data_IF_681452223231
#
_entry.id   IF_681452223231
#
_cell.length_a   1.000
_cell.length_b   1.000
_cell.length_c   1.000
_cell.angle_alpha   90.00
_cell.angle_beta   90.00
_cell.angle_gamma   90.00
#
_symmetry.space_group_name_H-M   'P 1'
#
loop_
_entity.id
_entity.type
_entity.pdbx_description
1 polymer ?
#
# COMPACT_ATOMS: atom_id res chain seq x y z
N UNK A 1 -14.26 -20.14 -12.31
CA UNK A 1 -14.28 -18.90 -12.63
C UNK A 1 -12.82 -18.84 -13.88
N UNK A 2 -13.65 -18.42 -14.83
CA UNK A 2 -12.71 -18.21 -16.24
C UNK A 2 -11.45 -16.72 -16.14
N UNK A 3 -10.48 -16.98 -16.05
CA UNK A 3 -9.37 -15.81 -15.86
C UNK A 3 -9.20 -15.18 -17.05
N UNK A 4 -9.45 -13.55 -16.99
CA UNK A 4 -9.29 -12.72 -18.59
C UNK A 4 -8.26 -13.55 -19.18
N UNK A 5 -7.98 -13.95 -20.70
CA UNK A 5 -7.42 -14.97 -21.04
C UNK A 5 -6.04 -14.04 -21.47
N UNK A 6 -5.71 -12.86 -20.85
CA UNK A 6 -4.12 -11.86 -20.74
C UNK A 6 -3.11 -12.09 -20.48
N UNK A 7 -2.91 -13.22 -19.98
CA UNK A 7 -2.22 -14.21 -18.88
C UNK A 7 -1.85 -14.98 -18.97
N UNK A 8 -2.53 -15.84 -20.68
CA UNK A 8 -1.95 -17.60 -20.68
C UNK A 8 -0.93 -17.37 -21.19
N UNK A 9 0.41 -16.64 -20.70
CA UNK A 9 1.83 -17.09 -20.93
C UNK A 9 2.53 -15.91 -19.86
N UNK A 10 2.73 -16.27 -18.94
CA UNK A 10 3.09 -14.97 -18.01
C UNK A 10 4.38 -14.15 -18.30
N UNK A 11 5.75 -15.20 -19.00
CA UNK A 11 6.60 -15.25 -19.31
C UNK A 11 6.74 -14.14 -20.70
N UNK A 12 5.78 -14.17 -21.57
CA UNK A 12 5.56 -13.35 -22.61
C UNK A 12 4.37 -12.76 -23.02
N UNK A 13 4.09 -11.75 -21.46
CA UNK A 13 3.12 -10.89 -21.67
C UNK A 13 2.85 -10.30 -23.00
N UNK A 14 1.07 -9.80 -23.71
CA UNK A 14 1.37 -9.26 -24.99
C UNK A 14 0.38 -8.34 -24.33
N UNK A 15 0.61 -7.05 -25.17
CA UNK A 15 -0.24 -5.54 -24.81
C UNK A 15 -1.48 -6.06 -25.56
N UNK A 16 -2.58 -6.01 -24.96
CA UNK A 16 -3.76 -5.92 -25.39
C UNK A 16 -4.94 -4.45 -25.97
N UNK A 17 -4.21 -3.63 -25.17
CA UNK A 17 -4.81 -2.39 -24.95
C UNK A 17 -4.00 -1.26 -23.85
N UNK A 18 -4.88 -0.14 -23.67
CA UNK A 18 -3.71 1.20 -23.25
C UNK A 18 -5.17 1.72 -23.05
N UNK A 19 -4.94 2.30 -21.76
CA UNK A 19 -5.58 3.38 -21.14
C UNK A 19 -5.15 4.91 -20.95
N UNK A 20 -5.15 5.99 -21.29
CA UNK A 20 -4.75 7.44 -21.14
C UNK A 20 -5.27 8.27 -20.52
N UNK A 21 -4.73 8.51 -18.90
CA UNK A 21 -5.49 9.47 -18.25
C UNK A 21 -5.84 10.90 -18.23
N UNK A 22 -4.74 11.69 -19.29
CA UNK A 22 -4.27 12.72 -20.23
C UNK A 22 -3.69 13.40 -19.08
N UNK A 23 -2.65 13.15 -18.45
CA UNK A 23 -2.47 13.49 -17.74
C UNK A 23 -0.91 12.56 -17.11
N UNK A 24 -0.56 12.94 -15.77
CA UNK A 24 0.89 12.15 -14.86
C UNK A 24 0.43 10.50 -15.40
N UNK A 25 0.05 10.22 -15.72
CA UNK A 25 -0.29 8.71 -15.88
C UNK A 25 -1.18 8.07 -14.27
N UNK A 26 -1.01 6.70 -13.80
CA UNK A 26 -1.45 6.57 -12.80
C UNK A 26 -0.29 5.46 -12.04
N UNK A 27 -0.27 5.89 -10.56
CA UNK A 27 0.49 5.06 -9.41
C UNK A 27 1.11 4.19 -8.63
N UNK A 28 -0.47 3.83 -8.27
CA UNK A 28 -0.65 2.03 -7.78
C UNK A 28 -2.05 2.37 -8.25
N UNK A 29 -2.24 0.46 -8.97
CA UNK A 29 -3.59 -0.08 -9.48
C UNK A 29 -4.25 -0.89 -8.95
N UNK A 30 -5.44 -1.37 -8.91
CA UNK A 30 -6.48 -2.52 -8.30
C UNK A 30 -7.13 -3.26 -8.95
N UNK A 31 -6.67 -4.73 -9.44
CA UNK A 31 -7.50 -5.20 -10.44
C UNK A 31 -7.61 -6.76 -9.28
N UNK A 32 -8.84 -7.06 -8.90
CA UNK A 32 -9.18 -8.01 -8.51
C UNK A 32 -10.40 -9.50 -9.72
N UNK A 33 -10.03 -9.10 -10.83
CA UNK A 33 -10.57 -10.31 -11.83
C UNK A 33 -11.68 -9.19 -12.53
N UNK A 34 -12.62 -9.43 -13.53
CA UNK A 34 -14.00 -8.95 -13.63
C UNK A 34 -13.54 -7.66 -14.67
N UNK A 35 -14.16 -6.91 -14.48
CA UNK A 35 -14.64 -5.48 -16.17
C UNK A 35 -13.83 -4.52 -15.46
N UNK A 36 -13.65 -4.28 -14.23
CA UNK A 36 -13.41 -3.03 -13.80
C UNK A 36 -11.81 -2.78 -13.02
N UNK A 37 -11.03 -2.02 -13.64
CA UNK A 37 -9.48 -1.87 -12.90
C UNK A 37 -10.14 -0.52 -12.39
N UNK A 38 -9.18 -0.15 -10.71
CA UNK A 38 -9.19 0.52 -10.19
C UNK A 38 -7.90 1.25 -9.58
N UNK A 39 -7.80 2.49 -9.99
CA UNK A 39 -6.66 3.58 -10.46
C UNK A 39 -6.16 4.75 -9.06
N UNK A 40 -5.32 4.10 -8.78
CA UNK A 40 -4.73 5.96 -8.23
C UNK A 40 -4.07 6.44 -9.65
N UNK A 41 -4.44 7.76 -10.12
CA UNK A 41 -4.60 8.68 -11.36
C UNK A 41 -4.17 10.24 -11.15
N UNK A 42 -3.07 10.85 -11.85
CA UNK A 42 -3.37 11.92 -12.08
C UNK A 42 -4.20 11.68 -13.52
N UNK A 43 -5.06 12.94 -13.10
CA UNK A 43 -6.12 13.59 -13.93
C UNK A 43 -6.51 15.26 -14.02
N UNK A 44 -6.16 15.22 -15.63
CA UNK A 44 -6.42 17.10 -15.90
C UNK A 44 -7.56 17.91 -15.03
N UNK A 45 -7.10 19.11 -14.12
CA UNK A 45 -8.67 19.19 -13.71
C UNK A 45 -8.36 19.32 -12.34
N UNK A 46 -7.73 18.11 -11.94
CA UNK A 46 -7.11 17.78 -10.31
C UNK A 46 -5.73 17.34 -9.88
N UNK A 47 -6.03 18.23 -8.60
CA UNK A 47 -4.12 18.33 -8.11
C UNK A 47 -4.09 17.02 -7.16
N UNK A 48 -2.95 16.49 -7.52
CA UNK A 48 -2.61 15.11 -7.48
C UNK A 48 -3.54 13.64 -7.82
N UNK A 49 -3.15 13.06 -7.72
CA UNK A 49 -3.60 11.74 -7.82
C UNK A 49 -5.41 11.54 -7.31
N UNK A 50 -6.35 10.95 -8.24
CA UNK A 50 -7.41 10.66 -7.92
C UNK A 50 -7.86 9.19 -7.66
N UNK A 51 -8.77 8.96 -7.29
CA UNK A 51 -9.41 7.75 -7.58
C UNK A 51 -10.21 7.64 -8.76
N UNK A 52 -10.40 6.69 -10.04
CA UNK A 52 -10.59 6.56 -11.03
C UNK A 52 -10.88 4.76 -11.28
N UNK A 53 -12.28 4.80 -12.14
CA UNK A 53 -12.80 3.42 -12.36
C UNK A 53 -12.73 3.43 -13.73
N UNK A 54 -12.15 2.26 -14.36
CA UNK A 54 -11.94 2.38 -15.51
C UNK A 54 -12.96 0.48 -16.14
N UNK A 55 -13.27 0.77 -17.37
CA UNK A 55 -13.95 -0.86 -17.74
C UNK A 55 -13.48 -1.10 -18.40
N UNK A 56 -12.73 -2.18 -18.72
CA UNK A 56 -11.88 -3.07 -19.51
C UNK A 56 -12.43 -4.27 -20.09
N UNK A 57 -13.82 -4.03 -20.12
CA UNK A 57 -14.88 -5.41 -20.97
C UNK A 57 -14.37 -5.75 -21.60
N UNK A 58 -13.58 -4.21 -22.74
CA UNK A 58 -12.96 -4.66 -23.86
C UNK A 58 -11.92 -3.82 -23.63
N UNK A 59 -10.82 -4.85 -23.52
CA UNK A 59 -9.48 -4.47 -23.20
C UNK A 59 -8.68 -3.82 -24.04
N UNK A 60 -9.07 -3.91 -25.69
CA UNK A 60 -8.42 -3.12 -26.28
C UNK A 60 -8.86 -1.31 -26.64
N UNK A 61 -9.91 -1.51 -25.22
CA UNK A 61 -11.12 0.29 -25.15
C UNK A 61 -11.45 0.27 -23.96
N UNK A 62 -10.29 0.49 -23.24
CA UNK A 62 -10.86 0.83 -21.83
C UNK A 62 -11.53 2.09 -21.75
N UNK A 63 -12.70 2.20 -20.83
CA UNK A 63 -13.34 3.17 -20.38
C UNK A 63 -13.35 4.05 -19.46
N UNK A 64 -12.96 4.91 -18.74
CA UNK A 64 -13.67 5.58 -17.53
C UNK A 64 -15.19 5.59 -17.33
N UNK A 65 -15.26 4.74 -16.25
CA UNK A 65 -17.00 4.86 -15.95
C UNK A 65 -17.55 5.48 -14.47
N UNK A 66 -15.98 6.11 -13.70
CA UNK A 66 -16.35 6.51 -12.64
C UNK A 66 -15.47 7.34 -12.31
N UNK A 67 -15.20 8.42 -11.45
CA UNK A 67 -14.17 8.59 -10.10
C UNK A 67 -14.70 9.27 -9.24
N UNK A 68 -13.55 9.63 -8.23
CA UNK A 68 -13.80 10.25 -6.75
C UNK A 68 -12.65 10.56 -6.49
N UNK A 69 -12.69 12.20 -5.51
CA UNK A 69 -11.88 13.09 -5.09
C UNK A 69 -11.92 13.36 -3.54
N UNK A 70 -10.94 13.66 -3.41
CA UNK A 70 -11.17 14.61 -1.81
C UNK A 70 -11.77 15.74 -2.25
N UNK A 71 -12.47 16.51 -1.48
CA UNK A 71 -13.03 17.78 -1.82
C UNK A 71 -11.90 18.80 -1.85
N UNK A 72 -11.74 19.51 -2.79
CA UNK A 72 -10.73 20.67 -2.83
C UNK A 72 -9.96 20.28 -3.59
N UNK A 73 -9.53 18.76 -4.25
CA UNK A 73 -8.45 18.29 -5.03
C UNK A 73 -8.91 19.04 -6.93
N UNK A 74 -10.14 19.39 -6.99
CA UNK A 74 -10.37 19.60 -8.21
C UNK A 74 -10.10 21.27 -8.60
N UNK A 75 -9.76 21.48 -9.42
CA UNK A 75 -9.58 22.85 -9.76
C UNK A 75 -10.84 24.17 -9.60
N UNK A 76 -10.61 25.15 -8.76
CA UNK A 76 -11.54 26.25 -8.23
C UNK A 76 -12.43 25.33 -7.26
N UNK A 77 -12.16 24.42 -6.46
CA UNK A 77 -12.64 23.86 -5.40
C UNK A 77 -12.21 24.40 -4.32
N UNK A 78 -13.04 24.91 -3.11
CA UNK A 78 -12.55 25.99 -1.97
C UNK A 78 -13.56 25.07 -0.89
N UNK A 79 -13.16 25.16 0.74
CA UNK A 79 -11.14 25.31 0.75
C UNK A 79 -10.40 24.22 -0.02
N UNK A 80 -9.03 24.36 -0.08
CA UNK A 80 -8.21 23.72 -0.39
C UNK A 80 -8.36 22.01 0.44
N UNK A 81 -7.47 21.32 0.23
CA UNK A 81 -7.81 20.05 0.61
C UNK A 81 -6.51 19.61 1.73
N UNK A 82 -6.78 18.67 2.59
CA UNK A 82 -5.24 18.81 3.63
C UNK A 82 -4.00 18.56 2.36
N UNK A 83 -3.20 19.58 3.53
CA UNK A 83 -1.79 19.04 2.72
C UNK A 83 -1.58 17.57 2.55
N UNK A 84 -0.54 17.59 1.01
CA UNK A 84 -0.30 16.95 0.69
C UNK A 84 -1.52 15.71 0.62
N UNK A 85 -2.78 16.08 -0.02
CA UNK A 85 -3.92 14.90 -0.33
C UNK A 85 -3.45 14.47 -1.87
N UNK A 86 -3.38 13.23 -2.14
CA UNK A 86 -2.70 12.83 -3.20
C UNK A 86 -3.04 11.17 -2.75
N UNK A 87 -3.84 10.84 -3.51
CA UNK A 87 -4.16 8.80 -3.59
C UNK A 87 -2.80 8.15 -4.00
N UNK A 88 -2.50 7.44 -3.25
CA UNK A 88 -1.13 6.84 -3.28
C UNK A 88 -1.30 5.66 -3.34
N UNK A 89 -1.95 4.36 -2.45
CA UNK A 89 -1.96 3.31 -2.59
C UNK A 89 -2.85 2.85 -3.62
N UNK A 90 -2.70 1.43 -3.65
CA UNK A 90 -4.04 1.12 -4.70
C UNK A 90 -5.05 1.11 -3.93
N UNK A 91 -6.45 1.26 -4.80
CA UNK A 91 -7.28 0.99 -4.04
C UNK A 91 -8.42 0.08 -3.81
N UNK A 92 -8.14 -0.66 -2.52
CA UNK A 92 -8.33 -1.73 -2.06
C UNK A 92 -9.81 -2.19 -2.18
N UNK A 93 -10.48 -2.92 -3.10
CA UNK A 93 -11.51 -3.23 -3.08
C UNK A 93 -12.35 -4.49 -2.74
N UNK A 94 -13.39 -4.38 -1.47
CA UNK A 94 -14.18 -5.54 -0.88
C UNK A 94 -15.70 -5.28 -0.93
N UNK A 95 -16.00 -6.21 -2.04
CA UNK A 95 -17.32 -6.33 -2.56
C UNK A 95 -17.75 -4.84 -3.00
N UNK A 96 -18.66 -3.86 -2.61
CA UNK A 96 -18.74 -2.73 -2.84
C UNK A 96 -18.04 -1.17 -2.30
N UNK A 97 -17.34 -2.03 -0.98
CA UNK A 97 -16.29 -0.60 -0.73
C UNK A 97 -14.95 -0.90 -1.30
N UNK A 98 -14.67 0.69 -1.16
CA UNK A 98 -13.31 1.02 -1.82
C UNK A 98 -12.25 1.91 -0.68
N UNK A 99 -11.50 1.31 -0.18
CA UNK A 99 -10.60 1.83 0.93
C UNK A 99 -9.61 2.61 0.08
N UNK A 100 -9.33 3.58 0.00
CA UNK A 100 -8.05 5.17 -0.55
C UNK A 100 -7.07 5.22 0.21
N UNK A 101 -5.84 4.96 0.12
CA UNK A 101 -4.83 5.64 0.84
C UNK A 101 -4.16 6.47 0.16
N UNK A 102 -4.69 7.64 1.02
CA UNK A 102 -4.40 9.04 0.17
C UNK A 102 -3.19 9.95 1.56
N UNK A 103 -2.68 10.53 1.08
CA UNK A 103 -1.34 11.08 2.01
C UNK A 103 -1.76 11.94 3.10
N UNK A 104 -1.98 12.69 2.68
CA UNK A 104 -2.67 13.80 3.90
C UNK A 104 -4.00 14.03 4.42
N UNK A 105 -5.48 13.35 3.22
CA UNK A 105 -5.97 13.34 3.43
C UNK A 105 -6.57 11.86 4.96
N UNK A 106 -5.75 11.12 4.93
CA UNK A 106 -5.48 9.37 5.22
C UNK A 106 -5.84 8.36 4.42
N UNK A 107 -6.95 7.76 5.50
CA UNK A 107 -7.77 6.57 5.25
C UNK A 107 -9.09 7.14 4.41
N UNK A 108 -9.18 6.93 3.67
CA UNK A 108 -10.70 7.33 2.91
C UNK A 108 -11.52 5.95 2.72
N UNK A 109 -12.79 6.14 2.54
CA UNK A 109 -13.74 4.75 2.59
C UNK A 109 -14.69 5.42 1.75
N UNK A 110 -14.84 4.53 0.52
CA UNK A 110 -15.95 5.13 -0.34
C UNK A 110 -16.97 4.09 -0.89
N UNK A 111 -18.24 4.26 -1.35
CA UNK A 111 -19.15 3.33 -2.00
C UNK A 111 -19.25 3.31 -3.02
N UNK A 112 -19.08 1.95 -3.90
CA UNK A 112 -19.47 2.07 -5.28
C UNK A 112 -20.08 1.27 -5.88
N UNK A 113 -21.39 1.22 -5.56
CA UNK A 113 -22.75 0.01 -5.63
C UNK A 113 -23.04 0.28 -6.51
N UNK A 114 -22.77 1.94 -7.12
CA UNK A 114 -23.15 2.64 -8.36
C UNK A 114 -21.54 3.30 -8.97
N UNK A 115 -20.61 2.51 -9.73
CA UNK A 115 -19.52 2.78 -10.16
C UNK A 115 -19.56 4.22 -10.46
N UNK A 116 -20.18 4.60 -11.16
CA UNK A 116 -20.80 5.83 -12.41
C UNK A 116 -21.15 7.06 -10.92
N UNK A 117 -21.16 6.72 -9.75
CA UNK A 117 -21.92 7.90 -8.51
C UNK A 117 -20.84 7.13 -7.73
N UNK A 118 -19.22 7.03 -7.25
CA UNK A 118 -18.90 7.03 -5.91
C UNK A 118 -19.70 8.04 -4.51
N UNK A 119 -19.53 7.56 -3.55
CA UNK A 119 -20.17 8.15 -2.65
C UNK A 119 -19.07 8.16 -1.46
N UNK A 120 -18.96 9.19 -1.13
CA UNK A 120 -17.92 9.23 0.61
C UNK A 120 -18.82 8.08 1.75
N UNK A 121 -17.90 7.79 2.23
CA UNK A 121 -18.56 6.87 3.90
C UNK A 121 -18.15 7.22 5.06
N UNK A 122 -16.67 7.50 4.59
CA UNK A 122 -15.96 7.97 6.04
C UNK A 122 -14.22 7.69 5.60
N UNK A 123 -13.95 9.05 6.47
CA UNK A 123 -12.31 8.88 6.88
C UNK A 123 -11.89 8.90 7.98
N UNK A 124 -10.05 8.67 8.18
CA UNK A 124 -9.64 8.40 9.43
C UNK A 124 -8.53 9.50 8.88
N UNK A 125 -8.22 10.47 9.42
CA UNK A 125 -6.62 11.27 9.46
C UNK A 125 -5.23 10.74 10.33
N UNK A 126 -4.23 10.31 10.06
CA UNK A 126 -3.31 10.03 10.56
C UNK A 126 -2.09 11.06 10.44
N UNK A 127 -2.45 12.51 10.22
CA UNK A 127 -1.46 13.83 10.36
C UNK A 127 -2.15 14.87 10.92
N UNK A 128 -1.91 15.70 11.60
CA UNK A 128 -1.10 14.96 12.72
C UNK A 128 -1.07 14.32 13.63
N UNK A 129 -0.14 12.83 14.28
CA UNK A 129 0.97 13.82 14.46
C UNK A 129 1.95 12.97 13.50
N UNK A 130 2.17 11.96 12.61
CA UNK A 130 2.70 11.47 11.38
C UNK A 130 2.63 12.27 10.14
N UNK A 131 3.67 11.92 8.95
CA UNK A 131 4.25 12.21 8.07
C UNK A 131 2.89 12.25 7.40
N UNK A 132 2.29 13.65 6.56
CA UNK A 132 1.56 14.23 5.64
C UNK A 132 1.77 13.66 4.33
N UNK A 133 2.91 13.30 3.84
CA UNK A 133 3.68 13.00 2.41
C UNK A 133 3.58 11.89 2.53
N UNK A 134 2.40 11.23 1.48
CA UNK A 134 2.55 9.61 1.61
C UNK A 134 1.76 8.93 3.12
N UNK A 135 1.56 9.50 4.24
CA UNK A 135 0.65 9.65 5.66
C UNK A 135 0.18 8.51 5.46
N UNK A 136 -0.85 7.86 4.63
CA UNK A 136 -1.58 6.41 4.04
C UNK A 136 -0.79 6.06 2.60
N UNK A 137 0.08 4.91 2.80
CA UNK A 137 0.51 4.37 1.38
C UNK A 137 -0.17 3.26 1.21
N UNK A 138 -0.86 2.14 2.26
CA UNK A 138 -1.51 0.75 1.82
C UNK A 138 -2.22 1.11 3.14
N UNK A 139 -3.57 0.36 2.56
CA UNK A 139 -4.27 0.12 3.36
C UNK A 139 -4.45 -1.75 3.16
N UNK A 140 -4.73 -2.02 3.92
CA UNK A 140 -5.09 -3.72 3.99
C UNK A 140 -6.32 -4.49 4.80
N UNK A 141 -7.56 -4.12 4.51
CA UNK A 141 -8.47 -4.96 5.20
C UNK A 141 -8.11 -5.77 5.67
N UNK A 142 -8.33 -6.94 6.89
CA UNK A 142 -8.04 -8.07 7.53
C UNK A 142 -9.54 -9.26 6.70
N UNK A 143 -9.90 -10.55 6.04
CA UNK A 143 -10.61 -10.88 5.54
C UNK A 143 -11.11 -11.45 6.29
N UNK A 144 -12.37 -11.50 6.96
CA UNK A 144 -13.40 -12.04 7.83
C UNK A 144 -13.17 -11.33 9.39
N UNK A 145 -12.04 -9.85 9.40
CA UNK A 145 -12.42 -9.41 10.89
C UNK A 145 -12.97 -7.93 10.18
N UNK A 146 -13.21 -7.26 11.45
CA UNK A 146 -13.28 -5.61 11.33
C UNK A 146 -12.52 -4.87 11.39
N UNK A 147 -11.21 -5.28 10.86
CA UNK A 147 -9.91 -4.20 11.23
C UNK A 147 -9.36 -4.35 9.93
N UNK A 148 -8.36 -2.97 9.47
CA UNK A 148 -7.75 -3.06 8.33
C UNK A 148 -6.28 -3.07 9.09
N UNK A 149 -5.11 -2.82 8.16
CA UNK A 149 -3.85 -2.83 8.54
C UNK A 149 -3.54 -1.26 7.12
N UNK A 150 -3.25 -0.14 8.15
CA UNK A 150 -2.73 0.77 7.74
C UNK A 150 -1.11 1.39 7.81
N UNK A 151 -0.63 1.43 6.72
CA UNK A 151 0.42 2.30 6.80
C UNK A 151 0.90 3.33 6.34
N UNK A 152 2.07 4.44 6.69
CA UNK A 152 3.03 5.18 5.27
C UNK A 152 4.15 4.92 4.82
N UNK A 153 4.87 5.94 4.62
CA UNK A 153 5.91 5.29 3.57
C UNK A 153 6.68 6.31 4.34
N UNK A 154 7.99 5.91 4.06
CA UNK A 154 9.07 6.58 4.53
C UNK A 154 9.88 7.13 3.38
N UNK A 155 10.23 8.62 3.10
CA UNK A 155 10.54 8.98 1.86
C UNK A 155 12.02 9.69 2.18
N UNK A 156 12.06 10.33 2.96
CA UNK A 156 13.56 10.76 3.16
C UNK A 156 14.40 9.72 4.18
N UNK A 157 15.80 9.58 3.54
CA UNK A 157 16.69 9.23 4.37
C UNK A 157 17.27 9.70 5.37
N UNK A 158 17.85 8.31 6.44
CA UNK A 158 17.82 8.65 7.94
C UNK A 158 16.96 9.56 8.92
N UNK A 159 15.61 9.47 8.48
CA UNK A 159 14.77 9.43 9.26
C UNK A 159 14.50 11.26 9.81
N UNK A 160 14.97 11.96 8.50
CA UNK A 160 15.10 13.36 8.31
C UNK A 160 13.80 13.62 8.00
N UNK A 161 12.65 13.41 8.54
CA UNK A 161 11.05 13.27 8.25
C UNK A 161 10.20 12.86 9.18
N UNK A 162 8.92 13.88 9.12
CA UNK A 162 8.03 13.47 10.42
C UNK A 162 7.75 11.86 10.58
N UNK A 163 7.58 11.36 11.70
CA UNK A 163 7.67 10.14 11.67
C UNK A 163 6.85 9.18 11.10
N UNK A 164 6.71 7.90 10.68
CA UNK A 164 6.13 7.43 9.74
C UNK A 164 5.45 6.29 11.01
N UNK A 165 4.27 5.34 10.35
CA UNK A 165 3.36 4.97 11.13
C UNK A 165 3.09 3.29 10.41
N UNK A 166 2.64 2.02 10.99
CA UNK A 166 1.87 1.06 10.83
C UNK A 166 0.85 0.70 11.99
N UNK A 167 -0.44 0.62 11.32
CA UNK A 167 -1.13 1.07 12.48
C UNK A 167 -2.75 -0.40 12.52
N UNK A 168 -2.97 -0.82 13.21
CA UNK A 168 -4.36 -1.76 13.03
C UNK A 168 -5.36 -0.30 13.39
N UNK A 169 -6.29 -0.40 12.71
CA UNK A 169 -8.00 0.53 12.29
C UNK A 169 -8.47 -0.32 12.33
N UNK A 170 -10.12 -0.20 13.67
CA UNK A 170 -11.51 -0.79 13.48
C UNK A 170 -12.47 -0.31 12.46
N UNK A 171 -12.75 -1.15 11.50
CA UNK A 171 -13.29 -0.65 10.39
C UNK A 171 -15.12 -1.75 10.63
N UNK A 172 -15.02 -2.12 11.96
CA UNK A 172 -16.41 -2.18 11.84
C UNK A 172 -17.95 -1.62 11.80
N UNK A 173 -17.51 0.25 11.56
CA UNK A 173 -18.07 0.97 11.56
C UNK A 173 -17.63 2.01 10.39
N UNK A 174 -18.02 2.05 8.86
CA UNK A 174 -17.04 2.40 7.73
C UNK A 174 -17.84 3.56 7.87
N UNK A 175 -17.93 4.33 8.29
CA UNK A 175 -18.51 5.77 8.67
C UNK A 175 -17.50 6.10 9.74
N UNK A 176 -17.72 5.63 10.39
CA UNK A 176 -16.11 5.97 11.88
C UNK A 176 -15.12 5.37 12.15
N UNK A 177 -14.04 5.06 10.92
CA UNK A 177 -12.88 4.14 11.38
C UNK A 177 -11.86 4.75 12.38
N UNK A 178 -11.90 4.11 13.36
CA UNK A 178 -10.80 3.84 14.15
C UNK A 178 -9.52 3.61 14.63
N UNK A 179 -8.16 4.01 14.55
CA UNK A 179 -7.53 3.45 15.12
C UNK A 179 -7.74 2.87 16.39
N UNK A 180 -7.06 1.44 15.97
CA UNK A 180 -6.59 0.91 17.44
C UNK A 180 -5.25 0.80 18.47
N UNK A 181 -4.45 0.85 17.47
CA UNK A 181 -2.80 0.72 17.67
C UNK A 181 -2.24 0.82 16.59
N UNK A 182 -0.70 1.30 17.40
CA UNK A 182 0.33 0.98 16.23
C UNK A 182 1.62 -0.21 16.25
N UNK A 183 1.94 -0.42 15.10
CA UNK A 183 2.84 -1.66 15.40
C UNK A 183 4.11 -0.46 16.03
N UNK A 184 4.78 -2.04 16.85
CA UNK A 184 6.08 -1.42 17.35
C UNK A 184 6.82 -0.98 16.37
N UNK A 185 7.92 0.35 16.39
CA UNK A 185 8.91 0.38 16.01
C UNK A 185 9.58 -0.63 15.54
N UNK A 186 10.73 -1.12 14.43
CA UNK A 186 11.77 -2.39 14.50
C UNK A 186 12.88 -1.84 14.89
N UNK A 187 13.71 -2.73 15.68
CA UNK A 187 14.44 -2.38 16.67
C UNK A 187 15.81 -3.35 16.07
N UNK A 188 16.86 -3.01 15.52
CA UNK A 188 18.29 -3.79 14.96
C UNK A 188 18.32 -4.78 16.04
N UNK A 189 18.71 -5.61 14.89
CA UNK A 189 19.91 -6.95 16.08
C UNK A 189 20.75 -6.52 17.31
N UNK A 190 20.50 -7.31 18.30
CA UNK A 190 21.38 -6.93 19.73
C UNK A 190 22.75 -6.94 18.93
N UNK A 191 23.20 -7.23 18.41
CA UNK A 191 24.61 -7.45 17.76
C UNK A 191 24.96 -5.78 16.48
N UNK A 192 23.82 -5.72 16.34
CA UNK A 192 23.97 -4.35 15.47
C UNK A 192 24.84 -3.51 15.34
N UNK A 193 26.09 -2.78 14.86
CA UNK A 193 27.25 -1.65 15.11
C UNK A 193 26.07 -0.32 15.36
N UNK A 194 24.55 -0.27 15.67
CA UNK A 194 24.12 0.87 15.33
C UNK A 194 22.91 0.85 16.11
N UNK A 195 22.35 1.82 16.81
CA UNK A 195 21.68 1.40 17.89
C UNK A 195 20.18 1.76 17.24
N UNK A 196 20.21 2.29 16.22
CA UNK A 196 18.44 2.32 15.64
C UNK A 196 18.34 2.38 14.38
N UNK A 197 17.52 2.07 13.38
CA UNK A 197 17.59 1.94 11.89
C UNK A 197 17.62 3.23 11.41
N UNK A 198 17.77 4.42 12.05
CA UNK A 198 17.99 5.62 11.46
C UNK A 198 19.39 6.40 11.62
N UNK A 199 20.53 5.08 12.82
CA UNK A 199 21.75 6.06 12.34
C UNK A 199 22.42 4.56 11.66
N UNK A 200 21.64 3.63 11.23
CA UNK A 200 21.85 2.29 9.59
C UNK A 200 22.08 3.15 9.02
N UNK A 201 20.87 4.53 8.46
CA UNK A 201 20.79 5.10 7.27
C UNK A 201 20.05 4.93 6.39
N UNK A 202 20.41 5.50 5.27
CA UNK A 202 19.05 5.01 3.92
C UNK A 202 17.32 5.16 4.56
N UNK A 203 16.32 4.58 3.73
CA UNK A 203 14.90 5.14 3.70
C UNK A 203 14.87 4.37 5.38
N UNK A 204 14.07 4.40 6.34
CA UNK A 204 13.68 3.82 7.49
C UNK A 204 12.31 3.54 7.86
N UNK A 205 11.15 3.21 7.27
CA UNK A 205 9.75 3.35 7.96
C UNK A 205 9.08 2.13 6.98
N UNK A 206 7.81 1.50 7.05
CA UNK A 206 7.06 1.11 6.66
C UNK A 206 6.96 0.88 5.44
N UNK A 207 6.61 0.13 3.90
CA UNK A 207 6.09 0.54 2.92
C UNK A 207 5.07 -0.36 2.54
N UNK A 208 5.33 -1.55 1.55
CA UNK A 208 4.43 -2.81 1.19
C UNK A 208 3.99 -3.37 1.80
N UNK A 209 2.69 -3.95 1.92
CA UNK A 209 2.53 -5.33 3.06
C UNK A 209 2.16 -5.99 1.98
N UNK A 210 1.94 -7.83 2.15
CA UNK A 210 0.75 -8.92 1.88
C UNK A 210 -0.30 -8.23 0.73
N UNK A 211 0.00 -7.77 -0.19
CA UNK A 211 -1.54 -7.33 -1.07
C UNK A 211 -1.88 -8.57 -1.55
N UNK A 212 -2.85 -7.94 -2.67
CA UNK A 212 -3.51 -9.21 -3.69
C UNK A 212 -4.38 -10.17 -3.06
N UNK A 213 -5.24 -9.72 -1.46
CA UNK A 213 -6.21 -9.98 -0.95
C UNK A 213 -7.63 -11.02 -2.18
N UNK A 214 -7.55 -10.49 -2.99
CA UNK A 214 -8.82 -11.12 -3.96
C UNK A 214 -7.97 -12.60 -4.73
N UNK A 215 -6.57 -12.67 -5.12
CA UNK A 215 -5.93 -13.69 -5.44
C UNK A 215 -5.85 -15.17 -4.66
N UNK A 216 -6.73 -16.15 -5.42
CA UNK A 216 -6.41 -17.80 -4.33
C UNK A 216 -5.09 -18.04 -4.29
N UNK A 217 -4.07 -17.63 -5.38
CA UNK A 217 -3.13 -18.30 -4.96
C UNK A 217 -2.16 -17.12 -4.08
N UNK A 218 -2.55 -16.46 -3.45
CA UNK A 218 -2.32 -15.55 -2.20
C UNK A 218 -2.78 -15.86 -0.73
N UNK A 219 -1.32 -16.56 -0.02
CA UNK A 219 -2.21 -16.42 1.35
C UNK A 219 -3.19 -15.69 1.94
N UNK A 220 -3.97 -15.62 2.59
CA UNK A 220 -5.00 -14.78 3.10
C UNK A 220 -4.47 -14.25 3.88
N UNK A 221 -4.39 -13.22 4.59
CA UNK A 221 -4.01 -12.19 5.41
C UNK A 221 -5.16 -12.76 7.03
N UNK A 222 -4.24 -13.39 8.37
CA UNK A 222 -5.02 -13.45 9.14
C UNK A 222 -4.70 -12.72 10.24
N UNK A 223 -3.83 -13.52 11.21
CA UNK A 223 -3.03 -12.43 12.29
C UNK A 223 -1.37 -12.55 12.11
N UNK A 224 -0.65 -13.00 11.38
CA UNK A 224 -0.04 -12.87 10.63
C UNK A 224 -0.06 -11.66 9.85
N UNK A 225 0.69 -10.20 9.99
CA UNK A 225 1.06 -9.17 9.24
C UNK A 225 2.65 -9.47 8.90
N UNK A 226 2.59 -8.80 6.83
CA UNK A 226 3.71 -9.51 6.37
C UNK A 226 3.84 -7.78 5.84
N UNK A 227 5.21 -7.16 6.69
CA UNK A 227 5.28 -5.71 5.77
C UNK A 227 6.85 -5.41 5.54
N UNK A 228 6.95 -4.85 4.91
CA UNK A 228 8.20 -4.35 4.53
C UNK A 228 8.66 -3.25 4.75
N UNK A 229 10.23 -2.85 5.23
CA UNK A 229 10.43 -1.81 6.37
C UNK A 229 11.81 -1.46 5.70
N UNK A 230 11.95 -0.98 4.40
CA UNK A 230 12.95 -0.13 3.62
C UNK A 230 14.12 -0.93 4.60
N UNK A 231 15.28 0.14 5.25
CA UNK A 231 16.28 -0.49 5.43
C UNK A 231 16.29 -1.70 6.58
N UNK A 232 15.01 -1.47 7.13
CA UNK A 232 14.86 -2.68 8.45
C UNK A 232 14.03 -4.22 7.59
N UNK A 233 14.37 -4.42 6.22
CA UNK A 233 13.68 -5.39 5.76
C UNK A 233 12.61 -6.06 5.80
N UNK A 234 12.02 -7.37 5.47
CA UNK A 234 10.75 -7.83 5.94
C UNK A 234 10.70 -7.99 7.81
N UNK A 235 9.20 -7.03 8.38
CA UNK A 235 9.29 -7.46 9.20
C UNK A 235 7.79 -8.06 9.46
N UNK A 236 7.95 -8.91 10.63
CA UNK A 236 6.28 -10.22 10.39
C UNK A 236 6.06 -10.02 11.96
N UNK A 237 4.29 -9.23 11.85
CA UNK A 237 3.75 -9.31 12.88
C UNK A 237 2.89 -9.84 13.49
N UNK A 238 2.43 -10.67 14.51
CA UNK A 238 1.20 -10.94 14.93
C UNK A 238 0.14 -9.82 15.58
N UNK A 239 -0.87 -9.75 15.38
CA UNK A 239 -1.84 -8.92 15.67
C UNK A 239 -2.91 -9.95 16.12
N UNK A 240 -2.56 -10.88 16.82
CA UNK A 240 -4.02 -11.97 17.10
C UNK A 240 -4.45 -11.08 18.61
N UNK A 241 -4.33 -10.50 19.25
CA UNK A 241 -4.18 -9.01 20.08
C UNK A 241 -4.45 -7.87 19.20
N UNK A 242 -4.92 -7.39 18.71
CA UNK A 242 -5.33 -6.16 17.58
C UNK A 242 -4.89 -4.81 18.49
N UNK A 243 -5.10 -5.09 19.80
CA UNK A 243 -4.82 -3.92 20.65
C UNK A 243 -3.34 -3.60 20.50
N UNK A 244 -2.17 -4.63 20.95
CA UNK A 244 -1.02 -5.05 21.05
C UNK A 244 -0.46 -5.84 20.28
N UNK A 245 -0.21 -5.62 18.98
CA UNK A 245 0.82 -5.76 17.78
C UNK A 245 1.64 -6.20 18.41
N UNK A 246 2.28 -7.59 17.96
CA UNK A 246 3.80 -7.94 18.35
C UNK A 246 4.75 -8.42 16.87
N UNK A 247 6.13 -7.92 17.06
CA UNK A 247 6.97 -8.39 16.05
C UNK A 247 7.40 -9.88 16.70
N UNK A 248 7.16 -10.69 15.59
CA UNK A 248 6.82 -11.85 15.35
C UNK A 248 8.30 -12.55 14.47
N UNK A 249 9.05 -12.00 13.83
CA UNK A 249 10.24 -12.68 12.71
C UNK A 249 10.32 -11.66 12.10
N UNK A 250 11.43 -11.17 11.38
CA UNK A 250 12.11 -10.58 10.24
C UNK A 250 13.26 -11.57 9.49
N UNK A 251 13.57 -10.58 8.42
CA UNK A 251 14.27 -11.18 7.56
C UNK A 251 15.16 -9.62 7.07
N UNK A 252 16.59 -10.05 7.51
CA UNK A 252 17.28 -8.34 6.69
C UNK A 252 18.25 -9.12 5.65
N UNK A 253 17.73 -8.89 4.28
CA UNK A 253 19.20 -8.65 3.30
C UNK A 253 20.03 -8.24 3.62
N UNK A 254 21.49 -9.08 2.84
CA UNK A 254 22.66 -7.83 3.28
C UNK A 254 22.88 -6.72 2.80
N UNK A 255 23.67 -6.08 3.53
CA UNK A 255 23.74 -4.41 3.11
C UNK A 255 24.66 -4.55 1.36
N UNK A 256 24.01 -4.27 0.17
CA UNK A 256 24.92 -4.28 -1.03
C UNK A 256 26.46 -3.86 -1.09
N UNK A 257 27.40 -4.62 -1.80
CA UNK A 257 28.35 -4.00 -2.05
C UNK A 257 28.50 -2.50 -3.18
N UNK A 258 27.92 -2.99 -4.00
CA UNK A 258 27.53 -1.67 -4.98
C UNK A 258 26.63 -1.05 -5.19
N UNK A 259 26.04 0.16 -5.52
CA UNK A 259 25.28 0.97 -5.33
C UNK A 259 24.57 0.56 -6.88
N UNK A 260 23.59 0.18 -7.10
CA UNK A 260 22.34 -0.10 -8.32
C UNK A 260 21.53 1.00 -8.16
N UNK A 261 20.81 2.16 -9.08
CA UNK A 261 19.76 2.74 -9.07
C UNK A 261 20.48 4.37 -8.12
N UNK A 262 19.26 5.00 -8.15
CA UNK A 262 19.53 6.63 -8.00
C UNK A 262 19.53 6.60 -5.88
N UNK A 263 18.14 5.59 -5.77
CA UNK A 263 18.34 5.37 -4.25
C UNK A 263 17.65 3.72 -3.40
N UNK A 264 18.65 3.66 -2.62
CA UNK A 264 18.86 4.84 -1.41
C UNK A 264 20.33 5.20 -1.72
N UNK A 265 20.87 6.59 -1.37
CA UNK A 265 22.03 7.19 -1.72
C UNK A 265 23.19 6.20 -1.16
N UNK A 266 23.26 5.51 -0.27
CA UNK A 266 24.11 4.83 0.42
C UNK A 266 23.92 3.18 0.21
N UNK A 267 24.67 2.28 0.98
CA UNK A 267 24.82 1.08 1.05
C UNK A 267 24.08 0.45 1.51
N UNK A 268 22.66 1.08 2.27
CA UNK A 268 21.84 0.44 2.94
C UNK A 268 20.80 -0.41 1.92
N UNK A 269 20.52 -1.50 2.50
CA UNK A 269 19.51 -2.55 2.09
C UNK A 269 17.61 -1.86 1.84
N UNK A 270 17.39 -1.92 1.38
CA UNK A 270 16.17 -1.15 0.88
C UNK A 270 14.78 -1.88 0.60
N UNK A 271 14.02 -3.18 1.60
CA UNK A 271 12.92 -3.76 1.12
C UNK A 271 12.04 -3.58 0.73
N UNK A 272 11.20 -3.34 -0.45
CA UNK A 272 10.52 -2.34 -1.53
C UNK A 272 9.14 -3.67 -1.36
N UNK A 273 8.99 -4.56 -1.92
CA UNK A 273 7.55 -5.27 -1.89
C UNK A 273 7.69 -6.76 -0.85
N UNK A 274 6.55 -6.97 -0.71
CA UNK A 274 6.37 -8.47 0.11
C UNK A 274 5.02 -9.15 -0.96
N UNK A 275 4.94 -10.38 -0.61
CA UNK A 275 4.13 -11.41 -1.56
C UNK A 275 4.40 -12.64 -0.77
N UNK A 276 2.96 -12.81 0.08
CA UNK A 276 2.98 -14.16 0.51
C UNK A 276 2.07 -15.33 -0.41
N UNK A 277 2.73 -16.37 -0.69
CA UNK A 277 2.07 -17.20 -1.36
C UNK A 277 0.78 -18.09 -0.41
N UNK A 278 0.08 -19.11 -1.22
CA UNK A 278 -0.68 -19.80 -0.94
C UNK A 278 0.20 -21.35 -0.38
N UNK A 279 1.13 -21.64 -0.66
CA UNK A 279 2.07 -22.44 0.51
C UNK A 279 3.09 -21.82 1.12
N UNK A 280 2.60 -20.63 1.41
CA UNK A 280 3.47 -20.28 2.64
C UNK A 280 4.70 -19.96 1.98
N UNK A 281 5.16 -19.83 0.79
CA UNK A 281 5.88 -18.60 0.30
C UNK A 281 6.47 -17.45 0.52
N UNK A 282 7.31 -16.63 1.09
CA UNK A 282 7.33 -15.30 1.62
C UNK A 282 8.45 -14.44 0.12
N UNK A 283 8.44 -13.77 -0.67
CA UNK A 283 8.55 -13.34 -1.86
C UNK A 283 8.60 -11.85 -1.38
N UNK A 284 9.88 -11.07 -1.30
CA UNK A 284 10.58 -10.22 -0.68
C UNK A 284 11.92 -9.95 -2.08
N UNK A 285 11.09 -8.28 -2.24
CA UNK A 285 11.97 -7.28 -3.37
C UNK A 285 12.90 -6.84 -2.62
N UNK A 286 13.95 -6.50 -2.94
CA UNK A 286 15.08 -5.40 -2.47
C UNK A 286 15.13 -4.63 -4.12
N UNK A 287 15.28 -2.88 -3.50
CA UNK A 287 16.23 -2.31 -4.88
C UNK A 287 17.27 -2.39 -5.61
N UNK A 288 18.03 -2.95 -4.85
CA UNK A 288 19.49 -3.12 -5.16
C UNK A 288 19.59 -4.72 -5.30
N UNK A 289 19.27 -5.56 -4.40
CA UNK A 289 19.81 -6.77 -4.78
C UNK A 289 18.53 -7.86 -5.37
N UNK A 290 17.33 -7.44 -5.42
CA UNK A 290 16.49 -8.21 -6.44
C UNK A 290 15.45 -9.19 -5.69
N UNK A 291 15.81 -10.01 -5.86
CA UNK A 291 14.36 -11.71 -5.34
C UNK A 291 15.08 -11.95 -4.47
N UNK A 292 14.14 -12.15 -2.99
CA UNK A 292 14.66 -13.04 -2.36
C UNK A 292 13.21 -14.02 -1.83
N UNK A 293 13.18 -15.26 -1.51
CA UNK A 293 12.08 -16.27 -0.95
C UNK A 293 12.62 -16.81 -0.02
N UNK A 294 11.72 -16.45 0.68
CA UNK A 294 12.14 -17.07 2.70
C UNK A 294 10.46 -17.82 2.90
N UNK A 295 10.60 -18.66 4.05
CA UNK A 295 9.35 -19.23 4.94
C UNK A 295 9.95 -18.60 6.02
N UNK A 296 8.06 -18.39 6.57
CA UNK A 296 8.22 -18.18 8.23
C UNK A 296 8.24 -19.51 9.31
N UNK A 297 9.19 -19.29 10.36
CA UNK A 297 9.49 -20.95 10.93
C UNK A 297 8.97 -20.48 12.71
N UNK A 298 8.48 -19.31 12.51
CA UNK A 298 7.95 -19.36 13.56
C UNK A 298 6.74 -20.34 13.68
N UNK A 299 6.19 -20.41 15.12
CA UNK A 299 5.06 -21.62 15.60
C UNK A 299 3.39 -20.59 15.34
#
# INVERSE_FOLDING_TARGET
>A
MRYPRHISDPVNPKQVGHYQTGHDGTHRNYYAGGKYMHLAAGMKGYRGNIYVIVDISDPAKPVEVGRWWVPGQKEGETPAPPQATSLHGPPEVVGNTVFLSYGGAGMVIVDIADVAKPKFVGRLSFSPPYIPFIGVHTIQPVPGKNIAVVNSEAIRENCNEPANHASVVDISNLARPRLVSTFPTPLPPAEAPYKSFCEKGGRFGPHNQNQLQHNPFVKKQDHLIYLTYFNAGLRIYDISASTAPREVGYYMPPDPQKRRGVLPKGLAVSSEDVLVDSRGNIFVTDKNLGLYVLRYTGE
#
